data_IF_877083715479
#
_entry.id   IF_877083715479
#
_cell.length_a   1.000
_cell.length_b   1.000
_cell.length_c   1.000
_cell.angle_alpha   90.00
_cell.angle_beta   90.00
_cell.angle_gamma   90.00
#
_symmetry.space_group_name_H-M   'P 1'
#
loop_
_entity.id
_entity.type
_entity.pdbx_description
1 polymer ?
#
# COMPACT_ATOMS: atom_id res chain seq x y z
N UNK A 1 3.94 21.82 3.46
CA UNK A 1 3.39 21.58 2.39
C UNK A 1 1.88 22.12 2.02
N UNK A 2 1.52 22.33 0.64
CA UNK A 2 0.20 22.70 0.66
C UNK A 2 -1.04 21.97 1.05
N UNK A 3 -2.16 22.52 1.47
CA UNK A 3 -3.23 21.87 1.36
C UNK A 3 -3.66 20.94 0.28
N UNK A 4 -3.44 21.49 -0.55
CA UNK A 4 -4.53 21.30 -1.78
C UNK A 4 -3.68 20.30 -2.76
N UNK A 5 -1.95 20.18 -2.16
CA UNK A 5 -0.80 19.10 -2.58
C UNK A 5 -1.35 17.95 -1.91
N UNK A 6 -1.43 18.04 -0.42
CA UNK A 6 -1.65 16.81 0.65
C UNK A 6 -3.18 16.20 0.38
N UNK A 7 -4.09 17.02 -0.07
CA UNK A 7 -5.35 16.28 -0.19
C UNK A 7 -5.50 15.45 -1.54
N UNK A 8 -4.16 15.90 -2.53
CA UNK A 8 -4.43 14.92 -3.87
C UNK A 8 -3.69 14.20 -3.51
N UNK A 9 -2.36 14.06 -3.32
CA UNK A 9 -1.30 12.57 -2.67
C UNK A 9 -2.42 11.75 -1.88
N UNK A 10 -3.11 12.15 -0.56
CA UNK A 10 -4.15 11.31 0.15
C UNK A 10 -4.92 10.60 -1.38
N UNK A 11 -5.57 11.42 -1.50
CA UNK A 11 -6.64 10.74 -2.54
C UNK A 11 -6.37 9.85 -3.60
N UNK A 12 -4.72 10.33 -4.20
CA UNK A 12 -4.23 9.20 -5.08
C UNK A 12 -3.74 8.15 -4.51
N UNK A 13 -3.27 8.35 -2.93
CA UNK A 13 -3.06 6.66 -1.95
C UNK A 13 -4.12 5.92 -2.03
N UNK A 14 -5.23 6.24 -1.39
CA UNK A 14 -6.37 5.69 -1.46
C UNK A 14 -6.76 5.15 -2.82
N UNK A 15 -6.64 5.71 -3.76
CA UNK A 15 -6.97 4.75 -5.22
C UNK A 15 -6.21 3.99 -5.51
N UNK A 16 -4.99 3.97 -5.26
CA UNK A 16 -3.50 2.94 -5.86
C UNK A 16 -4.17 1.71 -4.77
N UNK A 17 -4.05 1.78 -3.52
CA UNK A 17 -4.44 0.65 -2.40
C UNK A 17 -5.92 0.30 -2.69
N UNK A 18 -7.11 0.64 -3.18
CA UNK A 18 -7.88 0.50 -3.39
C UNK A 18 -7.99 -0.61 -5.04
N UNK A 19 -7.12 -0.20 -5.80
CA UNK A 19 -6.98 -0.66 -7.08
C UNK A 19 -5.78 -2.04 -6.87
N UNK A 20 -4.77 -1.85 -6.18
CA UNK A 20 -4.33 -2.78 -5.61
C UNK A 20 -4.64 -4.14 -5.02
N UNK A 21 -6.03 -3.86 -3.83
CA UNK A 21 -6.97 -4.73 -3.68
C UNK A 21 -7.86 -5.70 -4.55
N UNK A 22 -8.39 -4.87 -5.39
CA UNK A 22 -9.06 -5.23 -6.39
C UNK A 22 -8.28 -6.40 -7.17
N UNK A 23 -7.42 -5.94 -7.54
CA UNK A 23 -6.02 -6.82 -8.41
C UNK A 23 -5.83 -8.19 -7.49
N UNK A 24 -5.40 -7.87 -6.36
CA UNK A 24 -4.88 -8.79 -5.12
C UNK A 24 -6.03 -9.83 -5.48
N UNK A 25 -7.74 -9.42 -5.23
CA UNK A 25 -8.53 -10.63 -4.95
C UNK A 25 -8.64 -11.49 -6.21
N UNK A 26 -9.27 -10.37 -7.22
CA UNK A 26 -8.86 -11.30 -8.32
C UNK A 26 -7.67 -12.44 -8.97
N UNK A 27 -6.84 -12.41 -8.73
CA UNK A 27 -5.64 -12.73 -8.95
C UNK A 27 -5.24 -13.76 -7.70
N UNK A 28 -5.58 -13.70 -6.41
CA UNK A 28 -6.36 -14.79 -5.59
C UNK A 28 -7.56 -15.92 -5.42
N UNK A 29 -8.49 -15.13 -6.63
CA UNK A 29 -9.11 -16.36 -6.68
C UNK A 29 -8.84 -17.09 -8.24
N UNK A 30 -8.29 -16.26 -8.72
CA UNK A 30 -7.85 -17.57 -9.99
C UNK A 30 -6.35 -18.62 -9.86
N UNK A 31 -5.99 -18.17 -8.88
CA UNK A 31 -4.83 -18.60 -8.84
C UNK A 31 -4.31 -19.51 -7.53
N UNK A 32 -5.20 -18.72 -6.45
CA UNK A 32 -5.73 -19.70 -4.78
C UNK A 32 -4.20 -18.78 -4.04
N UNK A 33 -3.88 -18.87 -2.75
CA UNK A 33 -2.93 -18.12 -2.18
C UNK A 33 -1.75 -18.53 -1.97
N UNK A 34 -1.60 -20.10 -2.37
CA UNK A 34 -0.31 -20.58 -2.59
C UNK A 34 0.81 -20.42 -3.89
N UNK A 35 -0.01 -19.81 -4.29
CA UNK A 35 1.09 -19.20 -6.38
C UNK A 35 2.25 -18.13 -5.63
N UNK A 36 3.22 -19.13 -5.96
CA UNK A 36 5.01 -18.30 -5.74
C UNK A 36 4.86 -16.65 -6.33
N UNK A 37 5.31 -15.64 -5.60
CA UNK A 37 5.45 -14.53 -5.91
C UNK A 37 7.20 -14.02 -5.77
N UNK A 38 7.59 -13.44 -6.55
CA UNK A 38 9.17 -13.34 -6.50
C UNK A 38 9.13 -12.61 -7.44
N UNK A 39 10.35 -11.66 -7.31
CA UNK A 39 11.18 -11.21 -8.78
C UNK A 39 12.31 -11.75 -9.28
N UNK A 40 12.82 -11.10 -10.48
CA UNK A 40 14.26 -12.31 -11.03
C UNK A 40 15.07 -11.70 -10.03
N UNK A 41 16.35 -12.28 -9.91
CA UNK A 41 17.20 -12.23 -9.74
C UNK A 41 17.55 -11.38 -8.31
N UNK A 42 17.11 -11.76 -7.13
CA UNK A 42 16.29 -11.04 -5.84
C UNK A 42 16.68 -12.02 -4.61
N UNK A 43 17.32 -11.82 -3.74
CA UNK A 43 17.17 -12.69 -2.48
C UNK A 43 16.22 -11.92 -1.46
N UNK A 44 15.89 -10.56 -1.83
CA UNK A 44 15.30 -9.75 -0.81
C UNK A 44 13.12 -9.84 -0.99
N UNK A 45 12.94 -10.60 -1.66
CA UNK A 45 11.40 -11.11 -1.74
C UNK A 45 11.27 -9.85 -2.23
N UNK A 46 9.98 -8.92 -2.05
CA UNK A 46 9.72 -7.97 -2.22
C UNK A 46 10.23 -6.67 -1.44
N UNK A 47 11.43 -6.17 -2.12
CA UNK A 47 12.36 -4.76 -1.62
C UNK A 47 11.80 -4.27 -0.66
N UNK A 48 11.06 -3.24 -1.52
CA UNK A 48 10.32 -2.17 -0.78
C UNK A 48 9.14 -2.97 0.69
N UNK A 49 8.67 -3.45 0.65
CA UNK A 49 8.15 -4.18 1.66
C UNK A 49 8.99 -4.98 2.94
N UNK A 50 10.20 -5.57 2.07
CA UNK A 50 10.86 -6.38 3.05
C UNK A 50 12.09 -5.26 3.93
N UNK A 51 12.04 -3.92 3.22
CA UNK A 51 12.97 -3.26 3.44
C UNK A 51 12.46 -1.99 4.73
N UNK A 52 10.90 -1.93 4.01
CA UNK A 52 10.69 -1.08 5.30
C UNK A 52 9.18 -1.59 6.32
N UNK A 53 9.27 -2.82 6.57
CA UNK A 53 8.53 -3.88 6.72
C UNK A 53 8.80 -5.09 7.61
N UNK A 54 10.20 -5.76 7.25
CA UNK A 54 10.85 -7.05 7.35
C UNK A 54 9.86 -8.23 7.02
N UNK A 55 8.85 -7.70 5.93
CA UNK A 55 8.37 -9.07 5.73
C UNK A 55 8.83 -9.61 4.29
N UNK A 56 8.99 -10.96 4.56
CA UNK A 56 9.37 -11.55 3.75
C UNK A 56 8.30 -12.75 2.97
N UNK A 57 7.54 -11.69 1.94
CA UNK A 57 6.60 -12.47 1.29
C UNK A 57 7.29 -13.53 0.02
N UNK A 58 6.78 -14.53 -0.31
CA UNK A 58 7.22 -15.60 -1.20
C UNK A 58 5.50 -15.80 -2.16
N UNK A 59 4.63 -15.73 -1.32
CA UNK A 59 3.47 -16.45 -1.90
C UNK A 59 2.43 -15.00 -2.28
N UNK A 60 1.11 -15.33 -2.77
CA UNK A 60 0.36 -14.52 -3.14
C UNK A 60 -0.64 -14.00 -1.54
N UNK A 61 -0.74 -15.52 -1.03
CA UNK A 61 -1.38 -15.15 -0.14
C UNK A 61 -0.90 -14.22 1.11
N UNK A 62 0.45 -14.14 1.29
CA UNK A 62 1.23 -13.35 2.34
C UNK A 62 0.84 -11.44 1.88
N UNK A 63 0.50 -11.72 0.42
CA UNK A 63 0.59 -9.78 0.12
C UNK A 63 -0.70 -9.37 0.78
N UNK A 64 -1.72 -10.63 1.87
CA UNK A 64 -2.71 -9.83 2.17
C UNK A 64 -2.19 -8.99 3.70
N UNK A 65 -1.17 -9.44 3.91
CA UNK A 65 -0.77 -8.57 4.95
C UNK A 65 -0.18 -7.61 4.83
N UNK A 66 0.58 -7.24 3.74
CA UNK A 66 0.86 -5.74 2.93
C UNK A 66 0.35 -5.11 2.33
N UNK A 67 -0.94 -5.90 2.10
CA UNK A 67 -1.87 -4.33 1.78
C UNK A 67 -2.65 -3.95 2.93
N UNK A 68 -2.92 -4.76 3.94
CA UNK A 68 -3.01 -4.02 5.82
C UNK A 68 -2.68 -3.33 5.87
N UNK A 69 -1.05 -3.28 5.74
CA UNK A 69 -0.62 -2.12 6.42
C UNK A 69 -0.60 -1.25 5.59
N UNK A 70 -0.60 -1.02 4.41
CA UNK A 70 -0.57 -0.10 3.70
C UNK A 70 -1.89 0.64 3.86
N UNK A 71 -2.80 0.01 4.45
CA UNK A 71 -4.65 0.76 4.63
C UNK A 71 -4.20 1.59 5.89
N UNK A 72 -3.49 0.96 6.65
CA UNK A 72 -3.01 1.36 7.99
C UNK A 72 -2.51 2.91 7.84
N UNK A 73 -1.56 3.04 7.04
CA UNK A 73 -0.81 4.24 6.68
C UNK A 73 -1.69 5.08 5.88
N UNK A 74 -2.62 4.88 5.28
CA UNK A 74 -3.91 5.94 5.11
C UNK A 74 -4.73 6.62 5.91
N UNK A 75 -3.96 8.00 5.83
CA UNK A 75 -4.53 8.97 6.41
C UNK A 75 -5.83 9.96 5.97
N UNK A 76 -7.01 9.97 6.58
CA UNK A 76 -7.78 10.74 6.20
C UNK A 76 -7.47 11.85 5.35
N UNK A 77 -8.75 12.08 4.31
CA UNK A 77 -8.26 13.65 3.53
C UNK A 77 -8.24 14.49 4.43
N UNK A 78 -7.79 15.81 3.99
CA UNK A 78 -7.84 16.69 4.88
C UNK A 78 -9.45 17.23 4.36
N UNK A 79 -9.98 17.72 5.87
CA UNK A 79 -11.16 18.66 5.63
C UNK A 79 -10.60 19.88 4.70
N UNK A 80 -12.07 20.43 4.28
CA UNK A 80 -11.84 21.77 3.43
C UNK A 80 -12.05 22.99 4.23
N UNK A 81 -12.39 23.27 5.83
CA UNK A 81 -12.55 24.01 6.44
C UNK A 81 -11.23 24.03 7.60
N UNK A 82 -10.86 22.84 7.94
CA UNK A 82 -9.75 22.82 9.33
C UNK A 82 -8.52 22.64 8.45
N UNK A 83 -7.65 23.37 9.19
CA UNK A 83 -6.11 23.37 8.76
C UNK A 83 -5.18 22.80 10.06
N UNK A 84 -4.44 21.91 9.32
CA UNK A 84 -3.79 21.11 10.25
C UNK A 84 -2.46 20.64 9.90
N UNK A 85 -1.09 20.19 10.21
CA UNK A 85 -0.13 20.50 9.58
C UNK A 85 0.03 18.91 9.27
N UNK A 86 -0.05 19.12 7.74
CA UNK A 86 -0.44 17.96 6.94
C UNK A 86 0.96 17.08 6.60
N UNK A 87 2.08 17.99 6.45
CA UNK A 87 3.26 17.10 6.13
C UNK A 87 3.45 15.62 6.42
N UNK A 88 3.64 15.20 7.62
CA UNK A 88 3.43 13.58 8.35
C UNK A 88 2.36 12.70 7.47
N UNK A 89 1.01 12.93 7.40
CA UNK A 89 0.07 12.25 7.05
C UNK A 89 0.08 12.32 5.36
N UNK A 90 1.31 13.17 4.60
CA UNK A 90 0.97 13.12 3.21
C UNK A 90 2.45 12.65 3.02
N UNK A 91 3.17 11.73 4.23
CA UNK A 91 4.16 11.57 3.68
C UNK A 91 4.29 9.92 4.19
N UNK A 92 3.48 9.52 4.94
CA UNK A 92 2.75 8.08 5.58
C UNK A 92 2.02 7.91 4.01
#
# INVERSE_FOLDING_TARGET
>A
MSKIIATRAIRGAHKLVARAEAELEKVLEEKGPDTKVEFPNTGYFLPISHGMLGLSIDRLGGLKELLAEAKRLLPAIPDERLWVPYLGHTLD
#
